data_IF_328375754544
#
_entry.id   IF_328375754544
#
_cell.length_a   1.000
_cell.length_b   1.000
_cell.length_c   1.000
_cell.angle_alpha   90.00
_cell.angle_beta   90.00
_cell.angle_gamma   90.00
#
_symmetry.space_group_name_H-M   'P 1'
#
loop_
_entity.id
_entity.type
_entity.pdbx_description
1 polymer ?
#
# COMPACT_ATOMS: atom_id res chain seq x y z
N UNK A 1 -41.87 25.46 1.23
CA UNK A 1 -41.25 25.67 -0.52
C UNK A 1 -41.79 27.23 -0.23
N UNK A 2 -40.80 28.35 0.15
CA UNK A 2 -40.41 29.72 -0.22
C UNK A 2 -39.30 29.80 -0.57
N UNK A 3 -38.93 30.71 -1.95
CA UNK A 3 -37.14 30.50 -1.83
C UNK A 3 -37.19 32.16 -1.93
N UNK A 4 -36.22 33.61 -1.37
CA UNK A 4 -36.25 34.22 -1.43
C UNK A 4 -35.26 34.42 -2.38
N UNK A 5 -34.81 35.52 -3.04
CA UNK A 5 -34.19 35.91 -4.21
C UNK A 5 -33.69 37.13 -3.99
N UNK A 6 -32.50 37.71 -3.97
CA UNK A 6 -31.53 38.92 -4.30
C UNK A 6 -30.55 38.90 -5.19
N UNK A 7 -30.70 39.68 -6.06
CA UNK A 7 -30.16 39.94 -6.96
C UNK A 7 -29.23 41.39 -6.66
N UNK A 8 -27.72 41.56 -6.98
CA UNK A 8 -26.95 42.67 -7.65
C UNK A 8 -26.26 42.81 -7.97
N UNK A 9 -25.26 43.01 -8.94
CA UNK A 9 -24.50 44.04 -9.72
C UNK A 9 -23.53 44.13 -8.76
N UNK A 10 -21.71 43.69 -9.03
CA UNK A 10 -21.12 44.47 -10.01
C UNK A 10 -20.17 45.89 -10.20
N UNK A 11 -19.17 45.82 -10.25
CA UNK A 11 -18.50 47.02 -10.65
C UNK A 11 -17.04 46.38 -11.02
N UNK A 12 -16.67 47.06 -12.01
CA UNK A 12 -15.43 46.94 -12.86
C UNK A 12 -14.60 47.67 -12.41
N UNK A 13 -13.16 47.28 -12.42
CA UNK A 13 -11.55 48.58 -12.60
C UNK A 13 -11.05 47.22 -13.74
N UNK A 14 -10.58 47.80 -14.63
CA UNK A 14 -9.24 47.55 -15.29
C UNK A 14 -8.04 48.45 -15.05
N UNK A 15 -6.95 47.89 -15.02
CA UNK A 15 -6.07 48.81 -16.14
C UNK A 15 -4.67 49.19 -15.82
N UNK A 16 -3.73 48.92 -16.68
CA UNK A 16 -2.33 49.90 -16.53
C UNK A 16 -0.84 49.37 -15.05
N UNK A 17 -0.04 49.36 -15.51
CA UNK A 17 1.14 49.58 -17.02
C UNK A 17 2.16 48.71 -16.86
N UNK A 18 2.55 48.76 -18.03
CA UNK A 18 4.08 48.50 -18.09
C UNK A 18 5.07 49.40 -18.05
N UNK A 19 6.40 49.32 -17.65
CA UNK A 19 7.44 49.89 -18.37
C UNK A 19 8.82 49.35 -17.49
N UNK A 20 9.60 49.00 -18.37
CA UNK A 20 11.14 49.33 -18.17
C UNK A 20 12.19 49.88 -17.04
N UNK A 21 13.07 48.74 -16.87
CA UNK A 21 14.19 50.02 -16.29
C UNK A 21 15.59 49.35 -16.81
N UNK A 22 16.61 49.90 -17.61
CA UNK A 22 17.93 49.39 -17.87
C UNK A 22 19.18 49.83 -16.78
N UNK A 23 20.39 49.67 -17.11
CA UNK A 23 21.35 48.27 -17.36
C UNK A 23 23.22 48.82 -17.26
N UNK A 24 23.16 47.90 -16.50
CA UNK A 24 25.28 47.62 -16.95
C UNK A 24 25.57 46.57 -16.37
N UNK A 25 26.10 44.91 -17.75
CA UNK A 25 27.76 45.40 -17.75
C UNK A 25 28.63 45.41 -17.09
N UNK A 26 29.85 44.61 -17.05
CA UNK A 26 30.98 44.46 -18.03
C UNK A 26 31.59 43.26 -17.97
N UNK A 27 32.12 41.84 -18.58
CA UNK A 27 31.95 42.40 -20.08
C UNK A 27 32.45 40.39 -20.43
N UNK A 28 32.74 40.33 -21.09
CA UNK A 28 33.06 39.32 -22.35
C UNK A 28 34.57 38.69 -23.04
N UNK A 29 34.95 37.57 -23.01
CA UNK A 29 35.03 37.87 -24.73
C UNK A 29 34.58 36.55 -25.35
N UNK A 30 34.07 36.23 -26.06
CA UNK A 30 33.35 35.06 -26.95
C UNK A 30 34.65 34.67 -27.87
N UNK A 31 34.13 33.35 -28.59
CA UNK A 31 34.52 32.76 -29.89
C UNK A 31 33.33 31.92 -30.21
N UNK A 32 33.04 32.76 -31.19
CA UNK A 32 32.24 31.52 -32.05
C UNK A 32 32.94 30.80 -33.27
N UNK A 33 32.57 29.84 -33.68
CA UNK A 33 31.72 29.42 -34.55
C UNK A 33 31.57 27.99 -35.23
N UNK A 34 30.17 27.41 -35.43
CA UNK A 34 29.73 26.40 -35.91
C UNK A 34 30.19 25.94 -37.23
N UNK A 35 30.23 24.36 -37.30
CA UNK A 35 29.57 24.23 -38.51
C UNK A 35 29.54 22.27 -38.46
N UNK A 36 29.07 21.29 -37.90
CA UNK A 36 28.87 19.83 -38.98
C UNK A 36 29.91 18.96 -38.93
N UNK A 37 29.41 18.02 -38.71
CA UNK A 37 30.09 16.75 -39.15
C UNK A 37 29.59 15.23 -38.13
N UNK A 38 29.24 14.41 -38.55
CA UNK A 38 29.13 12.80 -37.78
C UNK A 38 30.50 12.50 -37.79
N UNK A 39 30.78 11.69 -36.96
CA UNK A 39 30.57 10.39 -36.74
C UNK A 39 30.95 9.73 -35.02
N UNK A 40 30.09 8.73 -34.85
CA UNK A 40 30.24 7.66 -34.05
C UNK A 40 31.58 7.39 -33.24
N UNK A 41 31.08 7.87 -31.57
CA UNK A 41 31.76 6.40 -30.61
C UNK A 41 30.66 5.89 -29.62
N UNK A 42 29.94 5.05 -29.68
CA UNK A 42 28.99 4.72 -29.03
C UNK A 42 29.92 4.20 -27.64
N UNK A 43 30.05 5.33 -26.48
CA UNK A 43 30.26 4.65 -24.99
C UNK A 43 29.22 3.64 -24.63
N UNK A 44 29.30 2.42 -24.67
CA UNK A 44 28.37 1.43 -23.91
C UNK A 44 28.90 1.57 -22.68
N UNK A 45 28.24 2.87 -21.23
CA UNK A 45 28.39 2.42 -19.83
C UNK A 45 27.63 0.91 -19.70
N UNK A 46 27.97 0.28 -19.79
CA UNK A 46 27.71 -1.03 -19.14
C UNK A 46 27.81 -0.88 -17.66
N UNK A 47 26.68 -0.50 -17.06
CA UNK A 47 26.43 -0.30 -15.67
C UNK A 47 25.79 -1.93 -15.40
N UNK A 48 26.91 -2.80 -14.83
CA UNK A 48 27.16 -3.67 -14.22
C UNK A 48 26.33 -3.94 -12.83
N UNK A 49 25.44 -3.27 -12.35
CA UNK A 49 25.32 -3.38 -11.19
C UNK A 49 24.98 -4.69 -10.21
N UNK A 50 26.47 -4.99 -9.72
CA UNK A 50 26.29 -5.94 -8.77
C UNK A 50 25.66 -5.61 -7.80
N UNK A 51 24.11 -6.18 -7.52
CA UNK A 51 23.24 -6.20 -6.01
C UNK A 51 24.54 -6.69 -5.04
N UNK A 52 25.19 -6.33 -4.65
CA UNK A 52 25.60 -6.59 -3.10
C UNK A 52 24.23 -6.72 -1.93
N UNK A 53 23.77 -7.85 -2.16
CA UNK A 53 22.37 -8.08 -1.08
C UNK A 53 23.36 -8.02 -0.07
N UNK A 54 22.88 -7.76 1.49
CA UNK A 54 24.04 -7.75 2.70
C UNK A 54 23.06 -9.37 3.33
N UNK A 55 23.42 -9.76 4.61
CA UNK A 55 22.84 -10.40 5.26
C UNK A 55 21.87 -10.00 5.89
N UNK A 56 21.60 -8.90 6.07
CA UNK A 56 20.39 -7.90 6.39
C UNK A 56 19.30 -8.60 5.51
N UNK A 57 19.57 -8.25 4.11
CA UNK A 57 18.84 -8.15 3.10
C UNK A 57 18.17 -9.68 3.33
N UNK A 58 19.23 -10.59 3.17
CA UNK A 58 19.36 -12.61 3.34
C UNK A 58 18.11 -12.65 4.17
N UNK A 59 17.96 -12.23 5.36
CA UNK A 59 17.48 -12.44 6.53
C UNK A 59 15.84 -12.07 6.42
N UNK A 60 15.55 -10.27 6.07
CA UNK A 60 14.12 -9.97 5.62
C UNK A 60 14.06 -11.10 4.64
N UNK A 61 14.18 -11.12 3.38
CA UNK A 61 13.69 -12.26 2.68
C UNK A 61 13.00 -13.72 3.19
N UNK A 62 14.28 -14.28 3.99
CA UNK A 62 13.77 -15.56 4.75
C UNK A 62 12.28 -14.83 5.44
N UNK A 63 12.71 -14.33 6.79
CA UNK A 63 11.44 -13.97 7.40
C UNK A 63 10.19 -13.85 6.44
N UNK A 64 10.09 -13.18 5.23
CA UNK A 64 9.00 -12.64 4.08
C UNK A 64 8.50 -13.75 3.83
N UNK A 65 9.55 -14.42 3.47
CA UNK A 65 9.18 -16.14 3.44
C UNK A 65 8.27 -17.06 3.98
N UNK A 66 8.25 -16.44 5.51
CA UNK A 66 7.57 -17.31 6.71
C UNK A 66 8.95 -18.38 7.32
N UNK A 67 9.95 -17.80 6.72
CA UNK A 67 11.58 -18.72 7.60
C UNK A 67 11.95 -17.72 8.68
N UNK A 68 11.68 -17.70 10.13
CA UNK A 68 12.17 -17.73 11.65
C UNK A 68 12.15 -18.43 12.68
N UNK A 69 12.83 -17.80 13.63
CA UNK A 69 12.10 -18.72 15.15
C UNK A 69 11.50 -17.84 16.22
N UNK A 70 11.15 -18.39 16.97
CA UNK A 70 9.78 -18.25 17.46
C UNK A 70 10.52 -17.16 18.93
N UNK A 71 11.42 -16.78 18.65
CA UNK A 71 12.40 -15.63 19.84
C UNK A 71 13.05 -14.46 19.11
N UNK A 72 12.53 -14.76 17.53
CA UNK A 72 12.62 -13.64 16.46
C UNK A 72 11.33 -12.59 16.70
N UNK A 73 9.90 -13.75 17.15
CA UNK A 73 9.06 -12.51 16.78
C UNK A 73 8.93 -11.61 18.44
N UNK A 74 8.53 -10.43 17.99
CA UNK A 74 8.15 -8.88 19.19
C UNK A 74 6.91 -8.48 18.98
N UNK A 75 6.70 -7.79 20.07
CA UNK A 75 5.29 -7.49 20.31
C UNK A 75 5.30 -6.17 19.30
N UNK A 76 3.70 -5.55 18.75
CA UNK A 76 4.17 -4.46 17.69
C UNK A 76 2.87 -3.51 18.57
N UNK A 77 2.96 -2.36 18.16
CA UNK A 77 2.38 -1.32 18.51
C UNK A 77 1.05 -1.17 17.01
N UNK A 78 -0.07 -0.53 17.12
CA UNK A 78 -0.78 -0.39 15.91
C UNK A 78 -0.22 1.34 15.45
N UNK A 79 0.65 1.73 15.60
CA UNK A 79 1.41 2.84 14.86
C UNK A 79 2.03 2.19 13.70
N UNK A 80 2.46 1.19 13.54
CA UNK A 80 3.09 0.24 12.57
C UNK A 80 2.12 0.08 12.05
N UNK A 81 0.98 0.39 11.63
CA UNK A 81 0.15 -0.15 10.40
C UNK A 81 -0.45 1.62 10.49
N UNK A 82 -0.20 2.47 10.78
CA UNK A 82 -0.58 3.91 10.93
C UNK A 82 -0.24 4.48 9.87
N UNK A 83 -1.40 4.68 8.66
CA UNK A 83 -1.97 5.42 7.39
C UNK A 83 -3.05 5.41 6.44
N UNK A 84 -3.56 5.60 5.75
CA UNK A 84 -4.50 5.43 5.03
C UNK A 84 -4.16 4.59 3.41
N UNK A 85 -5.31 3.97 3.66
CA UNK A 85 -5.46 2.35 3.35
C UNK A 85 -6.54 1.96 2.42
N UNK A 86 -6.68 1.91 1.12
CA UNK A 86 -7.01 0.78 0.00
C UNK A 86 -7.32 -0.28 -0.04
N UNK A 87 -8.39 -1.40 -0.13
CA UNK A 87 -8.63 -2.68 -0.22
C UNK A 87 -7.90 -2.95 -1.84
N UNK A 88 -7.42 -3.64 -2.01
CA UNK A 88 -6.68 -4.15 -3.79
C UNK A 88 -7.97 -5.16 -4.21
N UNK A 89 -9.52 -5.27 -3.90
CA UNK A 89 -10.25 -6.03 -4.04
C UNK A 89 -11.38 -5.58 -5.87
N UNK A 90 -10.93 -3.99 -5.55
CA UNK A 90 -11.26 -3.72 -7.30
C UNK A 90 -10.63 -3.66 -8.28
N UNK A 91 -9.69 -3.47 -7.85
CA UNK A 91 -8.21 -3.63 -8.88
C UNK A 91 -8.06 -5.46 -9.53
N UNK A 92 -8.38 -6.52 -8.31
CA UNK A 92 -8.97 -7.64 -9.22
C UNK A 92 -10.22 -7.57 -10.22
N UNK A 93 -10.93 -7.13 -9.15
CA UNK A 93 -12.33 -7.39 -10.32
C UNK A 93 -12.50 -6.46 -11.81
N UNK A 94 -11.74 -5.23 -11.74
CA UNK A 94 -11.64 -4.66 -13.36
C UNK A 94 -10.62 -5.20 -14.22
N UNK A 95 -9.90 -6.20 -13.47
CA UNK A 95 -8.62 -6.78 -13.88
C UNK A 95 -7.33 -6.08 -14.16
N UNK A 96 -6.99 -4.56 -13.15
CA UNK A 96 -5.94 -4.39 -12.97
C UNK A 96 -4.82 -5.14 -12.61
N UNK A 97 -5.00 -6.17 -11.84
CA UNK A 97 -3.99 -7.20 -11.41
C UNK A 97 -4.11 -8.09 -12.29
N UNK A 98 -4.24 -8.33 -13.07
CA UNK A 98 -4.66 -9.68 -14.43
C UNK A 98 -2.54 -9.86 -14.73
N UNK A 99 -1.93 -8.70 -14.37
CA UNK A 99 -0.41 -9.16 -14.97
C UNK A 99 0.50 -9.42 -14.00
N UNK A 100 -0.42 -9.27 -12.77
CA UNK A 100 0.66 -9.70 -11.32
C UNK A 100 -0.16 -11.85 -11.33
N UNK A 101 -0.98 -11.87 -12.22
CA UNK A 101 -1.97 -13.22 -11.88
C UNK A 101 -0.73 -14.19 -12.73
N UNK A 102 -0.42 -13.54 -14.06
CA UNK A 102 -0.01 -14.35 -15.16
C UNK A 102 1.37 -14.04 -14.81
N UNK A 103 2.41 -13.57 -14.09
CA UNK A 103 3.21 -13.92 -13.80
C UNK A 103 3.80 -14.79 -12.48
N UNK A 104 2.48 -15.10 -11.62
CA UNK A 104 2.25 -15.79 -11.16
C UNK A 104 1.96 -17.74 -11.58
N UNK A 105 1.57 -17.66 -12.56
CA UNK A 105 1.00 -18.34 -13.60
C UNK A 105 2.12 -19.28 -14.06
N UNK A 106 3.07 -18.27 -15.02
CA UNK A 106 4.17 -18.80 -15.73
C UNK A 106 5.46 -18.53 -14.31
N UNK A 107 5.16 -18.37 -13.54
CA UNK A 107 6.52 -18.65 -12.30
C UNK A 107 6.19 -19.89 -11.74
N UNK A 108 4.70 -20.34 -11.21
CA UNK A 108 4.81 -21.29 -10.34
C UNK A 108 4.52 -22.60 -11.04
N UNK A 109 3.79 -22.26 -12.02
CA UNK A 109 3.14 -23.34 -13.13
C UNK A 109 2.48 -24.39 -12.09
N UNK A 110 2.03 -24.29 -11.04
CA UNK A 110 1.17 -25.40 -10.18
C UNK A 110 -0.72 -24.67 -10.32
N UNK A 111 -1.22 -23.41 -11.24
CA UNK A 111 -2.70 -22.93 -11.26
C UNK A 111 -2.83 -22.43 -13.26
N UNK A 112 -3.84 -22.62 -13.38
CA UNK A 112 -4.23 -21.75 -14.56
C UNK A 112 -4.45 -20.24 -13.71
N UNK A 113 -4.81 -19.46 -14.89
CA UNK A 113 -4.87 -18.09 -14.64
C UNK A 113 -6.93 -17.89 -13.99
N UNK A 114 -7.55 -18.75 -14.20
CA UNK A 114 -8.36 -18.55 -13.81
C UNK A 114 -8.48 -19.36 -12.01
N UNK A 115 -7.71 -20.31 -11.89
CA UNK A 115 -7.98 -20.62 -10.72
C UNK A 115 -7.15 -20.03 -9.85
N UNK A 116 -5.98 -19.00 -10.21
CA UNK A 116 -5.13 -18.25 -9.87
C UNK A 116 -6.70 -17.26 -9.20
N UNK A 117 -7.30 -16.77 -10.06
CA UNK A 117 -8.38 -15.04 -10.07
C UNK A 117 -9.25 -15.79 -9.37
N UNK A 118 -9.97 -16.85 -9.61
CA UNK A 118 -10.98 -17.44 -8.20
C UNK A 118 -10.38 -17.69 -6.89
N UNK A 119 -9.29 -17.71 -6.81
CA UNK A 119 -8.09 -17.82 -5.26
C UNK A 119 -8.47 -16.36 -4.80
N UNK A 120 -7.75 -16.09 -5.67
CA UNK A 120 -7.34 -14.01 -5.06
C UNK A 120 -8.93 -13.14 -5.05
N UNK A 121 -9.55 -13.68 -5.87
CA UNK A 121 -11.47 -13.56 -5.51
C UNK A 121 -11.79 -13.68 -4.25
N UNK A 122 -11.29 -14.86 -3.76
CA UNK A 122 -11.60 -14.85 -2.07
C UNK A 122 -11.21 -14.70 -1.24
N UNK A 123 -9.73 -14.56 -1.61
CA UNK A 123 -8.95 -14.14 -0.61
C UNK A 123 -8.89 -12.39 -0.52
N UNK A 124 -9.06 -12.17 -1.85
CA UNK A 124 -9.51 -9.96 -1.49
C UNK A 124 -10.96 -9.73 -0.97
N UNK A 125 -12.20 -10.50 -0.96
CA UNK A 125 -13.14 -10.08 -0.92
C UNK A 125 -13.46 -9.46 0.40
N UNK A 126 -14.15 -8.53 -0.08
CA UNK A 126 -14.21 -7.26 1.03
C UNK A 126 -15.53 -6.18 0.26
N UNK A 127 -16.30 -5.37 1.42
CA UNK A 127 -16.98 -4.64 1.36
C UNK A 127 -16.51 -3.59 2.35
N UNK A 128 -15.58 -3.36 3.02
CA UNK A 128 -14.36 -2.16 3.37
C UNK A 128 -13.83 -1.68 2.06
N UNK A 129 -13.83 -0.72 1.55
CA UNK A 129 -13.05 -0.17 0.31
C UNK A 129 -11.96 0.59 1.03
N UNK A 130 -11.65 1.33 2.39
CA UNK A 130 -10.86 1.84 2.80
C UNK A 130 -10.56 1.69 4.15
N UNK A 131 -9.32 1.84 4.50
CA UNK A 131 -9.36 1.62 6.10
C UNK A 131 -8.37 2.87 6.54
N UNK A 132 -8.50 3.83 7.33
CA UNK A 132 -7.70 5.08 7.74
C UNK A 132 -7.13 4.46 9.33
N UNK A 133 -5.70 4.46 9.58
CA UNK A 133 -5.22 4.10 10.71
C UNK A 133 -4.24 5.16 11.41
N UNK A 134 -5.08 5.39 12.48
CA UNK A 134 -4.23 6.94 13.15
C UNK A 134 -4.05 6.59 14.86
N UNK A 135 -3.26 6.81 15.71
CA UNK A 135 -2.73 6.39 16.70
C UNK A 135 -3.25 5.42 17.11
N UNK A 136 -4.42 5.09 18.45
CA UNK A 136 -5.15 4.28 18.46
C UNK A 136 -6.00 3.65 17.70
N UNK A 137 -6.58 4.37 16.52
CA UNK A 137 -7.76 4.50 15.73
C UNK A 137 -7.95 3.93 14.83
N UNK A 138 -9.17 2.49 14.62
CA UNK A 138 -9.19 2.21 13.04
C UNK A 138 -10.45 2.85 12.61
N UNK A 139 -10.39 3.17 11.30
CA UNK A 139 -11.68 3.97 10.85
C UNK A 139 -11.92 2.78 9.54
N UNK A 140 -12.89 1.78 9.62
CA UNK A 140 -13.59 1.46 8.61
C UNK A 140 -14.59 2.19 7.59
N UNK A 141 -13.94 2.25 6.20
CA UNK A 141 -15.08 3.07 5.26
C UNK A 141 -16.09 1.41 4.75
N UNK A 142 -17.03 2.33 4.78
CA UNK A 142 -18.32 1.15 3.88
C UNK A 142 -19.19 1.94 2.89
N UNK A 143 -19.12 2.05 1.76
CA UNK A 143 -20.24 2.92 0.84
C UNK A 143 -19.64 4.33 0.81
N UNK A 144 -18.56 4.53 1.62
CA UNK A 144 -18.21 5.68 1.84
C UNK A 144 -18.43 6.44 3.48
N UNK A 145 -19.01 5.47 3.74
CA UNK A 145 -19.67 5.45 5.34
C UNK A 145 -18.57 5.42 6.00
N UNK A 146 -17.57 6.16 7.23
CA UNK A 146 -16.67 6.39 8.09
C UNK A 146 -17.18 5.96 9.33
N UNK A 147 -16.41 4.14 10.00
CA UNK A 147 -16.77 4.42 11.29
C UNK A 147 -15.42 3.93 12.13
N UNK A 148 -15.70 4.54 13.04
CA UNK A 148 -14.13 4.30 13.87
C UNK A 148 -14.02 3.83 15.32
N UNK A 149 -13.75 3.06 15.49
CA UNK A 149 -13.26 2.59 16.75
C UNK A 149 -11.73 2.83 17.45
N UNK A 150 -11.25 3.04 18.77
CA UNK A 150 -10.41 2.49 19.36
C UNK A 150 -9.71 1.62 19.57
N UNK A 151 -9.16 1.06 19.61
CA UNK A 151 -8.71 -0.64 19.50
C UNK A 151 -7.22 -0.60 20.78
N UNK A 152 -7.35 -1.72 21.45
CA UNK A 152 -5.99 -1.90 22.47
C UNK A 152 -5.23 -3.21 21.78
N UNK A 153 -3.99 -3.44 22.09
CA UNK A 153 -3.24 -4.40 21.67
C UNK A 153 -3.59 -5.66 22.51
N UNK A 154 -3.70 -6.95 22.15
CA UNK A 154 -4.05 -8.00 22.68
C UNK A 154 -2.59 -8.91 22.61
N UNK A 155 -1.56 -8.77 21.87
CA UNK A 155 -0.24 -9.83 21.89
C UNK A 155 -0.64 -9.99 20.27
N UNK A 156 0.32 -11.24 20.37
CA UNK A 156 0.33 -11.71 18.80
C UNK A 156 0.31 -13.34 18.55
N UNK A 157 0.13 -13.69 17.76
CA UNK A 157 -0.17 -15.74 17.30
C UNK A 157 0.99 -15.76 16.12
N UNK A 158 1.44 -16.66 16.35
CA UNK A 158 3.02 -17.83 15.33
C UNK A 158 1.94 -18.61 15.42
N UNK A 159 1.39 -18.83 13.63
CA UNK A 159 0.75 -19.76 12.43
C UNK A 159 1.73 -20.47 11.91
N UNK A 160 1.42 -21.64 11.79
CA UNK A 160 2.10 -22.63 10.66
C UNK A 160 1.41 -23.38 9.81
N UNK A 161 1.07 -22.99 8.51
CA UNK A 161 0.57 -23.31 7.50
C UNK A 161 0.68 -24.38 7.41
N UNK A 162 -0.35 -25.41 6.57
CA UNK A 162 -0.08 -26.95 5.90
C UNK A 162 1.12 -27.08 4.93
N UNK A 163 2.03 -25.88 4.63
CA UNK A 163 3.32 -26.08 3.29
C UNK A 163 4.61 -26.01 4.46
N UNK A 164 4.60 -25.72 5.42
CA UNK A 164 5.50 -25.63 6.29
C UNK A 164 6.23 -24.54 6.60
N UNK A 165 5.51 -23.20 5.81
CA UNK A 165 5.63 -21.54 6.15
C UNK A 165 5.09 -21.39 7.23
N UNK A 166 5.52 -20.13 8.18
CA UNK A 166 5.31 -19.59 9.14
C UNK A 166 4.53 -18.44 8.58
N UNK A 167 3.67 -17.64 9.76
CA UNK A 167 3.20 -16.12 9.76
C UNK A 167 3.18 -16.06 11.19
N UNK A 168 2.74 -14.68 11.42
CA UNK A 168 2.64 -14.34 12.55
C UNK A 168 1.90 -13.04 12.58
N UNK A 169 0.04 -13.12 13.39
CA UNK A 169 -1.05 -12.62 13.88
C UNK A 169 -0.91 -11.21 14.82
N UNK A 170 -0.83 -9.86 14.42
CA UNK A 170 -1.33 -9.25 15.87
C UNK A 170 -2.32 -8.90 15.89
N UNK A 171 -2.72 -9.02 17.26
CA UNK A 171 -3.94 -9.20 17.88
C UNK A 171 -4.63 -7.60 18.15
N UNK A 172 -5.89 -7.27 18.21
CA UNK A 172 -6.29 -6.15 19.05
C UNK A 172 -7.97 -6.27 18.60
N UNK A 173 -8.42 -5.64 20.26
CA UNK A 173 -9.79 -5.71 20.55
C UNK A 173 -10.18 -4.28 20.75
N UNK A 174 -11.10 -4.31 20.13
CA UNK A 174 -12.24 -3.07 19.96
C UNK A 174 -12.41 -2.21 21.76
N UNK A 175 -11.93 -0.94 22.22
CA UNK A 175 -12.19 -0.53 23.42
C UNK A 175 -13.47 -0.13 23.51
N UNK A 176 -14.15 -0.85 24.56
CA UNK A 176 -16.12 -0.89 24.26
C UNK A 176 -16.86 -1.35 23.32
N UNK A 177 -17.69 -0.35 23.23
CA UNK A 177 -18.73 -0.96 22.00
C UNK A 177 -18.86 0.15 20.98
N UNK A 178 -18.66 -0.28 19.83
CA UNK A 178 -19.33 1.02 18.56
C UNK A 178 -19.92 0.01 17.99
N UNK A 179 -21.54 0.50 17.48
CA UNK A 179 -22.20 0.10 16.13
C UNK A 179 -21.33 -0.14 14.98
N UNK A 180 -21.49 -1.35 14.74
CA UNK A 180 -20.61 -1.95 13.65
C UNK A 180 -19.49 -1.32 13.08
N UNK A 181 -18.61 -1.25 13.90
CA UNK A 181 -17.11 -1.27 14.01
C UNK A 181 -16.67 -2.92 14.77
N UNK A 182 -15.83 -3.66 13.77
CA UNK A 182 -15.43 -4.83 14.47
C UNK A 182 -14.81 -4.89 15.63
N UNK A 183 -15.19 -5.72 16.63
CA UNK A 183 -14.93 -5.99 18.53
C UNK A 183 -13.28 -6.79 18.31
N UNK A 184 -13.05 -7.58 17.41
CA UNK A 184 -11.41 -8.29 16.80
C UNK A 184 -11.19 -7.57 15.42
N UNK A 185 -9.59 -7.30 15.41
CA UNK A 185 -9.00 -7.55 14.25
C UNK A 185 -7.69 -7.83 14.47
N UNK A 186 -7.37 -8.63 13.31
CA UNK A 186 -5.44 -9.04 13.52
C UNK A 186 -5.10 -8.58 12.08
N UNK A 187 -3.68 -7.99 12.08
CA UNK A 187 -3.03 -7.48 10.71
C UNK A 187 -2.23 -9.05 10.70
N UNK A 188 -1.63 -9.02 9.33
CA UNK A 188 -0.41 -10.14 9.03
C UNK A 188 0.34 -9.48 7.74
N UNK A 189 1.39 -8.95 8.03
CA UNK A 189 1.88 -7.86 6.72
C UNK A 189 3.44 -8.11 6.47
N UNK A 190 3.68 -9.77 6.44
CA UNK A 190 4.86 -10.48 6.56
C UNK A 190 6.41 -10.16 7.43
N UNK A 191 5.68 -9.58 8.42
CA UNK A 191 6.81 -8.76 9.73
C UNK A 191 6.12 -9.65 10.71
N UNK A 192 7.80 -9.79 11.48
CA UNK A 192 7.87 -10.44 13.20
C UNK A 192 8.32 -9.17 14.00
N UNK A 193 8.02 -8.14 13.48
CA UNK A 193 9.14 -7.31 14.68
C UNK A 193 8.71 -5.78 14.10
N UNK A 194 8.69 -5.03 15.02
CA UNK A 194 8.62 -3.43 15.07
C UNK A 194 9.26 -2.88 13.75
N UNK A 195 8.01 -2.84 12.53
CA UNK A 195 8.22 -2.30 11.49
C UNK A 195 6.88 -1.57 10.54
N UNK A 196 7.13 -0.66 9.86
CA UNK A 196 6.18 0.05 9.10
C UNK A 196 5.51 -0.86 8.17
N UNK A 197 4.23 -1.01 7.80
CA UNK A 197 3.67 -2.10 6.98
C UNK A 197 4.29 -2.03 6.11
N UNK A 198 4.12 -2.40 5.15
CA UNK A 198 4.26 -1.47 3.35
C UNK A 198 2.66 -2.08 2.30
N UNK A 199 2.37 -3.40 3.08
CA UNK A 199 1.30 -3.67 2.79
C UNK A 199 0.53 -4.74 3.61
N UNK A 200 -0.75 -4.78 4.05
CA UNK A 200 -1.23 -6.14 5.11
C UNK A 200 -2.53 -6.95 4.49
N UNK A 201 -2.46 -7.99 4.89
CA UNK A 201 -3.79 -8.83 4.90
C UNK A 201 -4.33 -8.47 6.44
N UNK A 202 -5.89 -8.38 6.21
CA UNK A 202 -6.03 -8.34 7.66
C UNK A 202 -7.80 -8.97 7.91
N UNK A 203 -8.18 -9.35 9.78
CA UNK A 203 -8.85 -9.90 9.43
C UNK A 203 -9.73 -9.65 10.78
N UNK A 204 -11.01 -9.63 10.15
CA UNK A 204 -11.45 -8.59 11.79
C UNK A 204 -13.18 -8.99 11.76
N UNK A 205 -14.09 -9.26 12.88
CA UNK A 205 -15.16 -9.51 13.37
C UNK A 205 -15.47 -9.05 14.37
N UNK A 206 -16.79 -9.68 14.90
CA UNK A 206 -17.30 -9.80 16.57
C UNK A 206 -16.91 -11.01 16.93
N UNK A 207 -16.55 -12.19 15.82
CA UNK A 207 -16.35 -13.66 16.39
C UNK A 207 -14.88 -13.31 17.22
N UNK A 208 -14.81 -14.47 18.40
CA UNK A 208 -13.02 -14.51 19.25
C UNK A 208 -12.54 -14.76 17.78
N UNK A 209 -10.78 -14.23 18.52
CA UNK A 209 -9.82 -14.17 18.28
C UNK A 209 -9.89 -15.83 17.58
N UNK A 210 -9.22 -17.06 18.46
CA UNK A 210 -9.22 -18.49 17.89
C UNK A 210 -10.45 -18.59 16.90
N UNK A 211 -11.80 -17.66 16.50
CA UNK A 211 -12.48 -18.10 15.48
C UNK A 211 -11.47 -17.36 14.37
N UNK A 212 -11.35 -16.42 14.60
CA UNK A 212 -10.54 -15.54 13.32
C UNK A 212 -9.22 -15.75 12.74
N UNK A 213 -8.42 -16.62 13.89
CA UNK A 213 -7.39 -17.47 13.54
C UNK A 213 -7.25 -18.40 12.58
N UNK A 214 -8.57 -19.38 12.60
CA UNK A 214 -9.25 -20.14 12.36
C UNK A 214 -8.94 -20.02 10.42
N UNK A 215 -9.46 -18.39 10.13
CA UNK A 215 -9.53 -18.08 9.38
C UNK A 215 -8.28 -17.96 7.64
N UNK A 216 -8.23 -18.83 7.09
CA UNK A 216 -6.85 -19.24 6.21
C UNK A 216 -7.80 -18.54 4.31
N UNK A 217 -9.24 -18.52 4.12
CA UNK A 217 -9.67 -18.74 3.02
C UNK A 217 -10.17 -16.95 2.15
N UNK A 218 -10.39 -16.23 3.63
CA UNK A 218 -10.86 -14.72 3.39
C UNK A 218 -9.92 -13.99 3.92
N UNK A 219 -8.84 -12.68 3.02
CA UNK A 219 -8.03 -12.18 3.91
C UNK A 219 -7.72 -11.12 3.08
N UNK A 220 -8.90 -10.56 3.47
CA UNK A 220 -9.29 -8.61 2.82
C UNK A 220 -7.37 -7.89 2.74
N UNK A 221 -6.90 -7.38 1.73
CA UNK A 221 -5.51 -6.99 1.58
C UNK A 221 -5.43 -5.48 1.17
N UNK A 222 -4.55 -4.53 1.81
CA UNK A 222 -5.02 -3.09 1.44
C UNK A 222 -2.92 -2.71 1.34
N UNK A 223 -3.18 -1.85 1.16
CA UNK A 223 -2.23 -1.12 0.39
C UNK A 223 -2.56 0.37 0.28
N UNK A 224 -1.24 1.26 0.94
CA UNK A 224 -1.36 2.83 1.04
C UNK A 224 -2.07 3.18 -0.35
N UNK A 225 -3.27 4.48 0.27
CA UNK A 225 -4.01 4.84 -0.45
C UNK A 225 -3.24 6.00 -2.03
N UNK A 226 -2.60 6.63 -1.62
CA UNK A 226 -1.81 7.24 -2.50
C UNK A 226 -0.86 6.55 -3.92
N UNK A 227 -1.09 5.09 -4.04
CA UNK A 227 -0.58 4.15 -4.86
C UNK A 227 -1.86 3.96 -6.19
N UNK A 228 -1.09 4.16 -7.37
CA UNK A 228 -2.01 3.90 -8.27
C UNK A 228 -2.29 2.06 -8.58
N UNK A 229 -3.03 1.61 -9.25
CA UNK A 229 -3.22 0.05 -9.63
C UNK A 229 -1.56 -0.07 -10.20
N UNK A 230 -1.11 0.69 -10.90
CA UNK A 230 0.35 0.17 -11.60
C UNK A 230 1.34 0.08 -10.53
N UNK A 231 1.17 1.09 -9.66
CA UNK A 231 2.33 0.88 -8.78
C UNK A 231 1.96 -0.03 -7.61
N UNK A 232 0.57 -0.61 -7.68
CA UNK A 232 0.31 -1.49 -7.01
C UNK A 232 0.76 -2.91 -7.35
N UNK A 233 0.64 -3.27 -8.66
CA UNK A 233 0.89 -3.91 -9.75
C UNK A 233 2.39 -3.98 -9.37
N UNK A 234 3.14 -3.30 -9.47
CA UNK A 234 5.07 -2.92 -9.29
C UNK A 234 5.30 -3.40 -8.36
N UNK A 235 4.94 -3.62 -6.75
CA UNK A 235 4.93 -3.83 -5.93
C UNK A 235 4.66 -5.15 -5.28
N UNK A 236 3.73 -5.65 -5.75
CA UNK A 236 3.17 -6.96 -5.88
C UNK A 236 3.79 -8.06 -6.98
N UNK A 237 4.81 -7.46 -7.82
CA UNK A 237 5.39 -8.25 -8.50
C UNK A 237 7.03 -7.91 -8.56
N UNK A 238 7.15 -7.16 -7.23
CA UNK A 238 8.60 -6.60 -6.41
C UNK A 238 8.89 -8.15 -5.58
N UNK A 239 7.64 -8.41 -5.22
CA UNK A 239 7.88 -10.15 -4.16
C UNK A 239 7.40 -10.89 -4.71
#
# INVERSE_FOLDING_TARGET
MKKDLIKSIVAFSLLGTMLAGCQEKVDTPVKNTSSDSESTESTEHSHNHSHVHSHDDEKKQEIYSGIFQDDEVEDRELSDWEGDWQSVYPFLLDGSLDEVLQKKVETNKDKTFEEYKDYYKVGYETDIERIVIKENTITFYKNGEGKTGEYKYHGYKILTYESGNRGVRYLFDLVGEVNGVPKHVQFSDHSIYPTKSEHYHIYFGDEEHDTLLNELENWPTYYPSNLSGKEIVEEMNAH
#
